data_IF_466825339840
#
_entry.id   IF_466825339840
#
_cell.length_a   1.000
_cell.length_b   1.000
_cell.length_c   1.000
_cell.angle_alpha   90.00
_cell.angle_beta   90.00
_cell.angle_gamma   90.00
#
_symmetry.space_group_name_H-M   'P 1'
#
loop_
_entity.id
_entity.type
_entity.pdbx_description
1 polymer ?
#
# COMPACT_ATOMS: atom_id res chain seq x y z
N UNK A 1 -31.18 -30.66 -28.39
CA UNK A 1 -29.80 -29.90 -28.85
C UNK A 1 -29.24 -28.44 -28.54
N UNK A 2 -28.34 -28.35 -27.63
CA UNK A 2 -28.12 -26.82 -27.60
C UNK A 2 -26.95 -26.35 -28.32
N UNK A 3 -27.27 -25.75 -29.49
CA UNK A 3 -26.22 -25.14 -30.11
C UNK A 3 -25.22 -24.15 -29.83
N UNK A 4 -24.49 -24.44 -29.36
CA UNK A 4 -23.11 -23.51 -28.69
C UNK A 4 -23.05 -22.06 -29.15
N UNK A 5 -23.86 -20.66 -28.74
CA UNK A 5 -23.71 -19.55 -28.84
C UNK A 5 -22.20 -19.69 -29.35
N UNK A 6 -22.67 -18.70 -31.12
CA UNK A 6 -21.84 -18.14 -32.04
C UNK A 6 -21.13 -16.44 -31.01
N UNK A 7 -20.11 -16.05 -30.36
CA UNK A 7 -20.14 -15.25 -29.75
C UNK A 7 -19.69 -14.35 -30.67
N UNK A 8 -20.20 -13.58 -30.90
CA UNK A 8 -20.05 -12.03 -31.82
C UNK A 8 -18.69 -11.49 -31.15
N UNK A 9 -17.78 -11.11 -32.29
CA UNK A 9 -16.63 -10.23 -31.55
C UNK A 9 -17.06 -8.84 -31.20
N UNK A 10 -17.48 -8.37 -31.71
CA UNK A 10 -18.32 -7.05 -31.51
C UNK A 10 -19.55 -7.07 -30.56
N UNK A 11 -19.99 -8.33 -29.76
CA UNK A 11 -21.65 -8.54 -28.59
C UNK A 11 -20.67 -7.31 -27.57
N UNK A 12 -19.73 -7.49 -27.05
CA UNK A 12 -19.12 -6.96 -25.92
C UNK A 12 -19.38 -5.26 -25.85
N UNK A 13 -18.83 -4.81 -27.60
CA UNK A 13 -19.45 -3.42 -27.33
C UNK A 13 -20.18 -2.96 -27.96
N UNK A 14 -21.23 -3.75 -28.26
CA UNK A 14 -22.65 -3.25 -28.79
C UNK A 14 -23.68 -3.40 -27.69
N UNK A 15 -23.45 -4.08 -26.30
CA UNK A 15 -24.09 -4.43 -25.55
C UNK A 15 -23.87 -3.51 -23.86
N UNK A 16 -24.68 -3.14 -23.19
CA UNK A 16 -24.79 -2.34 -22.30
C UNK A 16 -24.51 -3.71 -21.37
N UNK A 17 -23.29 -3.52 -20.36
CA UNK A 17 -23.01 -4.71 -19.64
C UNK A 17 -23.82 -4.13 -18.46
N UNK A 18 -24.36 -5.55 -18.33
CA UNK A 18 -25.09 -5.44 -16.46
C UNK A 18 -24.55 -5.31 -15.76
N UNK A 19 -24.97 -4.08 -14.93
CA UNK A 19 -24.20 -3.55 -13.74
C UNK A 19 -24.18 -4.61 -12.33
N UNK A 20 -23.53 -5.70 -12.35
CA UNK A 20 -23.49 -6.48 -11.23
C UNK A 20 -23.46 -6.51 -9.86
N UNK A 21 -23.99 -6.47 -8.96
CA UNK A 21 -24.14 -5.85 -7.78
C UNK A 21 -22.76 -6.35 -6.81
N UNK A 22 -22.12 -5.28 -6.28
CA UNK A 22 -21.28 -5.25 -5.36
C UNK A 22 -21.27 -5.20 -3.97
N UNK A 23 -20.82 -5.68 -3.18
CA UNK A 23 -20.47 -4.95 -1.53
C UNK A 23 -19.98 -4.06 -1.60
N UNK A 24 -21.03 -2.74 -0.76
CA UNK A 24 -20.09 -1.55 -0.26
C UNK A 24 -18.73 -1.55 -0.02
N UNK A 25 -18.33 -2.52 1.28
CA UNK A 25 -17.05 -2.83 1.16
C UNK A 25 -16.16 -3.22 0.23
N UNK A 26 -16.31 -3.38 -0.97
CA UNK A 26 -15.95 -3.44 -2.49
C UNK A 26 -15.63 -2.66 -3.51
N UNK A 27 -16.04 -1.29 -2.70
CA UNK A 27 -16.10 -0.51 -3.77
C UNK A 27 -16.06 1.05 -3.19
N UNK A 28 -16.18 1.04 -1.70
CA UNK A 28 -15.86 2.25 -1.43
C UNK A 28 -14.62 1.78 0.14
N UNK A 29 -13.62 2.78 -0.09
CA UNK A 29 -12.76 2.72 0.52
C UNK A 29 -13.00 3.34 1.99
N UNK A 30 -12.33 2.57 2.87
CA UNK A 30 -13.01 2.26 4.65
C UNK A 30 -12.50 4.15 5.16
N UNK A 31 -13.50 5.15 5.97
CA UNK A 31 -13.40 6.04 6.58
C UNK A 31 -11.91 5.94 7.10
N UNK A 32 -11.38 7.30 7.42
CA UNK A 32 -10.29 7.44 8.15
C UNK A 32 -10.17 8.05 9.57
N UNK A 33 -11.49 8.59 10.05
CA UNK A 33 -12.12 9.01 11.21
C UNK A 33 -11.04 8.22 12.26
N UNK A 34 -10.80 7.02 12.54
CA UNK A 34 -10.05 6.63 13.66
C UNK A 34 -8.48 7.46 14.12
N UNK A 35 -8.06 7.55 12.48
CA UNK A 35 -6.36 8.57 12.27
C UNK A 35 -6.85 9.69 12.97
N UNK A 36 -7.89 10.65 13.07
CA UNK A 36 -8.03 11.58 13.36
C UNK A 36 -8.16 11.60 14.87
N UNK A 37 -7.96 10.54 15.40
CA UNK A 37 -8.59 10.50 16.85
C UNK A 37 -7.47 9.38 17.84
N UNK A 38 -7.07 9.27 16.82
CA UNK A 38 -5.19 8.42 17.36
C UNK A 38 -4.91 9.42 18.91
N UNK A 39 -4.13 8.67 19.50
CA UNK A 39 -2.97 9.22 20.55
C UNK A 39 -1.95 9.25 20.20
N UNK A 40 -0.84 9.73 20.93
CA UNK A 40 0.34 10.11 20.49
C UNK A 40 1.32 9.36 19.65
N UNK A 41 2.25 9.88 18.84
CA UNK A 41 2.93 9.40 18.27
C UNK A 41 4.04 8.09 19.12
N UNK A 42 3.91 6.58 18.26
CA UNK A 42 4.85 5.60 19.39
C UNK A 42 6.05 5.09 18.48
N UNK A 43 7.34 5.94 19.36
CA UNK A 43 8.51 6.07 18.24
C UNK A 43 9.44 4.45 18.39
N UNK A 44 9.67 4.87 16.90
CA UNK A 44 10.27 3.35 16.09
C UNK A 44 9.32 2.56 15.84
N UNK A 45 8.33 2.96 15.50
CA UNK A 45 7.16 2.08 14.86
C UNK A 45 6.55 2.58 13.96
N UNK A 46 6.93 1.70 12.57
CA UNK A 46 6.54 1.59 11.45
C UNK A 46 5.17 0.94 11.01
N UNK A 47 4.36 1.86 9.73
CA UNK A 47 3.38 1.21 9.62
C UNK A 47 3.39 0.98 7.77
N UNK A 48 3.44 -0.25 7.79
CA UNK A 48 3.57 -0.71 6.00
C UNK A 48 1.87 -0.71 5.46
N UNK A 49 1.25 0.18 4.55
CA UNK A 49 0.14 0.43 3.71
C UNK A 49 -0.27 -0.15 2.28
N UNK A 50 -0.87 -1.22 2.15
CA UNK A 50 -1.47 -1.43 0.80
C UNK A 50 -2.71 -0.45 0.56
N UNK A 51 -2.68 0.01 -0.17
CA UNK A 51 -4.48 1.45 -0.03
C UNK A 51 -5.25 0.19 -1.02
N UNK A 52 -6.42 0.83 -0.58
CA UNK A 52 -7.85 0.20 -0.97
C UNK A 52 -7.96 0.22 -2.58
N UNK A 53 -8.15 -0.60 -3.36
CA UNK A 53 -8.16 -0.31 -4.58
C UNK A 53 -9.58 -1.04 -4.97
N UNK A 54 -11.00 0.09 -5.78
CA UNK A 54 -12.23 -0.29 -5.68
C UNK A 54 -12.51 -1.59 -6.23
N UNK A 55 -13.09 -2.45 -6.00
CA UNK A 55 -13.02 -3.60 -7.13
C UNK A 55 -14.27 -3.40 -8.08
N UNK A 56 -13.98 -3.61 -9.37
CA UNK A 56 -15.26 -3.45 -10.60
C UNK A 56 -15.84 -5.51 -10.63
N UNK A 57 -16.79 -5.27 -10.44
CA UNK A 57 -17.38 -6.98 -10.53
C UNK A 57 -17.04 -7.79 -12.26
N UNK A 58 -16.81 -7.01 -12.70
CA UNK A 58 -16.56 -7.59 -14.18
C UNK A 58 -15.09 -7.37 -14.92
N UNK A 59 -14.06 -6.31 -14.34
CA UNK A 59 -12.70 -6.59 -14.54
C UNK A 59 -11.90 -7.41 -13.81
N UNK A 60 -12.24 -7.44 -12.01
CA UNK A 60 -11.27 -7.41 -10.76
C UNK A 60 -12.13 -8.11 -9.85
N UNK A 61 -13.23 -8.43 -10.21
CA UNK A 61 -13.66 -9.52 -8.88
C UNK A 61 -13.16 -10.77 -9.09
N UNK A 62 -12.72 -10.99 -7.66
CA UNK A 62 -10.82 -12.10 -7.14
C UNK A 62 -10.11 -11.31 -7.76
N UNK A 63 -9.47 -10.68 -8.35
CA UNK A 63 -7.93 -10.21 -8.47
C UNK A 63 -7.31 -9.43 -7.78
N UNK A 64 -7.31 -9.20 -6.92
CA UNK A 64 -7.24 -8.00 -5.79
C UNK A 64 -7.79 -8.22 -4.48
N UNK A 65 -8.47 -9.04 -4.12
CA UNK A 65 -8.72 -9.50 -2.87
C UNK A 65 -8.10 -10.57 -1.97
N UNK A 66 -7.06 -10.95 -2.32
CA UNK A 66 -6.95 -12.58 -1.56
C UNK A 66 -5.23 -12.73 -1.46
N UNK A 67 -4.42 -12.09 -1.97
CA UNK A 67 -2.51 -12.19 -2.22
C UNK A 67 -2.01 -10.69 -1.56
N UNK A 68 -1.58 -11.11 -0.35
CA UNK A 68 -0.90 -10.28 0.51
C UNK A 68 0.58 -10.07 -0.65
N UNK A 69 0.80 -8.54 -0.57
CA UNK A 69 1.76 -7.94 -1.18
C UNK A 69 3.17 -8.29 -0.88
N UNK A 70 3.84 -8.99 -1.82
CA UNK A 70 5.60 -9.79 -1.47
C UNK A 70 6.30 -8.40 -0.98
N UNK A 71 5.65 -6.93 -1.71
CA UNK A 71 6.50 -5.99 -1.50
C UNK A 71 6.94 -5.26 -0.27
N UNK A 72 5.45 -5.33 -0.05
CA UNK A 72 5.61 -4.90 1.59
C UNK A 72 6.01 -5.88 2.81
N UNK A 73 5.89 -7.20 2.02
CA UNK A 73 6.68 -8.10 3.37
C UNK A 73 7.89 -8.43 2.85
N UNK A 74 8.64 -7.82 2.15
CA UNK A 74 9.67 -7.92 1.34
C UNK A 74 10.75 -6.56 2.38
N UNK A 75 10.08 -5.50 2.38
CA UNK A 75 9.97 -4.52 3.20
C UNK A 75 9.91 -4.54 4.72
N UNK A 76 8.95 -5.54 5.20
CA UNK A 76 9.25 -6.06 6.29
C UNK A 76 10.24 -7.06 6.46
N UNK A 77 10.95 -6.88 5.81
CA UNK A 77 11.80 -7.83 6.35
C UNK A 77 13.32 -7.39 6.11
N UNK A 78 13.14 -6.11 5.39
CA UNK A 78 14.30 -5.10 5.77
C UNK A 78 14.32 -4.57 6.87
N UNK A 79 13.49 -4.56 7.84
CA UNK A 79 13.62 -3.44 9.08
C UNK A 79 14.56 -3.50 10.20
N UNK A 80 15.09 -2.76 10.37
CA UNK A 80 16.42 -2.68 11.13
C UNK A 80 15.97 -3.24 12.69
N UNK A 81 16.73 -4.20 13.08
CA UNK A 81 16.30 -4.19 14.75
C UNK A 81 16.07 -2.90 15.84
N UNK A 82 15.22 -3.32 16.29
CA UNK A 82 14.88 -2.05 16.97
C UNK A 82 13.42 -1.08 16.99
N UNK A 83 13.09 -1.98 15.59
CA UNK A 83 11.90 -1.20 14.96
C UNK A 83 10.94 -2.14 15.18
N UNK A 84 9.46 -1.53 15.09
CA UNK A 84 8.51 -2.62 15.44
C UNK A 84 7.69 -2.29 13.72
N UNK A 85 7.45 -3.02 13.27
CA UNK A 85 6.63 -3.02 11.97
C UNK A 85 5.57 -3.84 12.17
N UNK A 86 4.34 -3.01 11.34
CA UNK A 86 3.08 -3.36 11.50
C UNK A 86 2.42 -3.30 9.99
N UNK A 87 1.86 -4.26 9.15
CA UNK A 87 1.32 -3.99 8.02
C UNK A 87 0.02 -4.19 8.08
N UNK A 88 -1.02 -3.42 7.24
CA UNK A 88 -1.92 -3.05 6.68
C UNK A 88 -2.60 -2.92 5.51
N UNK A 89 -3.56 -3.94 4.93
CA UNK A 89 -3.43 -4.09 3.53
C UNK A 89 -5.27 -3.84 3.97
N UNK A 90 -5.79 -2.57 3.14
CA UNK A 90 -6.64 -2.18 3.05
C UNK A 90 -7.97 -3.16 1.91
N UNK A 91 -7.03 -3.84 1.37
CA UNK A 91 -7.84 -4.98 0.01
C UNK A 91 -8.31 -6.26 1.09
N UNK A 92 -7.92 -6.84 2.11
CA UNK A 92 -8.34 -7.68 2.78
C UNK A 92 -9.96 -7.11 3.48
N UNK A 93 -10.49 -5.59 3.06
CA UNK A 93 -11.57 -5.52 3.64
C UNK A 93 -11.85 -5.57 5.19
N UNK A 94 -10.69 -5.74 5.79
CA UNK A 94 -10.90 -5.63 7.56
C UNK A 94 -11.30 -4.12 8.20
N UNK A 95 -11.38 -3.45 7.18
CA UNK A 95 -12.02 -1.96 8.11
C UNK A 95 -11.05 -0.79 7.47
N UNK A 96 -10.82 0.29 8.42
CA UNK A 96 -9.73 1.57 8.63
C UNK A 96 -8.79 1.03 9.07
N UNK A 97 -7.35 1.40 8.70
CA UNK A 97 -6.19 1.16 9.12
C UNK A 97 -5.83 1.54 10.65
N UNK A 98 -5.00 1.06 11.40
CA UNK A 98 -5.24 1.01 12.58
C UNK A 98 -4.91 2.51 13.15
N UNK A 99 -4.96 3.32 14.13
CA UNK A 99 -4.72 4.60 14.43
C UNK A 99 -4.20 4.52 16.19
N UNK A 100 -3.96 3.43 17.05
CA UNK A 100 -4.00 2.92 18.19
C UNK A 100 -2.79 1.70 18.18
N UNK A 101 -1.84 1.67 18.56
CA UNK A 101 -0.97 2.45 18.45
C UNK A 101 -0.92 3.55 17.07
N UNK A 102 -1.03 4.71 17.36
CA UNK A 102 0.10 5.39 16.05
C UNK A 102 1.58 5.41 15.75
N UNK A 103 1.58 4.89 14.51
CA UNK A 103 3.12 5.11 14.12
C UNK A 103 3.93 6.43 13.75
N UNK A 104 5.00 6.06 13.84
CA UNK A 104 6.13 7.15 13.65
C UNK A 104 6.73 7.23 12.20
N UNK A 105 6.62 6.31 11.46
CA UNK A 105 6.71 5.96 10.01
C UNK A 105 5.01 5.18 9.45
N UNK A 106 4.88 5.97 8.10
CA UNK A 106 4.36 5.08 7.33
C UNK A 106 4.57 5.14 6.27
N UNK A 107 5.02 3.83 5.81
CA UNK A 107 5.47 3.49 4.54
C UNK A 107 4.10 3.14 3.75
N UNK A 108 4.13 3.71 2.77
CA UNK A 108 2.82 3.34 1.75
C UNK A 108 3.05 3.35 0.08
N UNK A 109 2.69 2.14 -0.37
CA UNK A 109 3.06 1.36 -1.71
C UNK A 109 1.94 2.22 -2.52
N UNK A 110 2.35 2.93 -3.66
CA UNK A 110 1.47 3.58 -4.55
C UNK A 110 1.32 3.34 -5.91
N UNK A 111 0.90 2.31 -6.21
CA UNK A 111 -0.38 2.48 -7.52
C UNK A 111 -1.23 3.09 -8.45
N UNK A 112 -0.85 3.50 -9.61
CA UNK A 112 -1.89 4.36 -10.93
C UNK A 112 -3.25 4.23 -10.38
N UNK A 113 -3.63 2.44 -9.96
CA UNK A 113 -4.91 2.41 -9.82
C UNK A 113 -5.73 2.96 -8.41
N UNK A 114 -4.78 3.16 -7.17
CA UNK A 114 -5.03 3.49 -6.05
C UNK A 114 -4.56 4.79 -5.41
N UNK A 115 -3.91 5.32 -6.23
CA UNK A 115 -2.79 6.85 -6.06
C UNK A 115 -3.61 7.26 -5.17
N UNK A 116 -4.99 8.31 -5.97
CA UNK A 116 -5.31 8.88 -4.46
C UNK A 116 -6.02 8.58 -3.74
N UNK A 117 -6.23 6.84 -3.56
CA UNK A 117 -6.64 6.55 -2.38
C UNK A 117 -5.02 6.64 -1.33
N UNK A 118 -3.98 6.56 -1.59
CA UNK A 118 -2.56 6.74 -0.81
C UNK A 118 -2.55 7.92 -0.98
N UNK A 119 -2.49 8.72 -1.00
CA UNK A 119 -2.41 10.28 -1.00
C UNK A 119 -3.23 10.77 0.33
N UNK A 120 -4.88 10.11 0.31
CA UNK A 120 -5.80 10.61 1.51
C UNK A 120 -5.13 9.56 2.65
N UNK A 121 -4.68 8.50 2.89
CA UNK A 121 -3.94 8.38 3.46
C UNK A 121 -2.76 8.85 4.29
N UNK A 122 -1.72 9.28 3.38
CA UNK A 122 -0.47 10.06 3.38
C UNK A 122 -0.99 11.57 4.50
N UNK A 123 -2.15 12.11 3.60
CA UNK A 123 -2.43 13.20 4.04
C UNK A 123 -3.18 13.18 5.90
N UNK A 124 -3.65 11.93 5.76
CA UNK A 124 -4.09 12.01 6.99
C UNK A 124 -3.42 11.19 8.40
N UNK A 125 -2.61 10.35 7.73
CA UNK A 125 -1.08 10.27 8.90
C UNK A 125 -0.35 11.96 9.01
N UNK A 126 0.03 12.42 8.30
CA UNK A 126 0.73 13.28 8.15
C UNK A 126 0.00 14.83 9.36
N UNK A 127 -0.87 14.38 9.00
CA UNK A 127 -1.93 15.90 9.68
C UNK A 127 -2.00 15.05 11.38
N UNK A 128 -1.10 14.30 11.71
CA UNK A 128 -1.29 13.65 12.87
C UNK A 128 0.36 13.60 12.82
N UNK A 129 1.13 14.16 12.75
CA UNK A 129 2.14 14.36 12.62
C UNK A 129 3.36 13.05 12.51
N UNK A 130 3.10 11.72 12.06
CA UNK A 130 3.29 10.72 11.31
C UNK A 130 4.36 11.23 10.15
N UNK A 131 5.83 10.81 10.15
CA UNK A 131 6.42 10.43 8.35
C UNK A 131 6.34 9.57 8.10
N UNK A 132 5.54 10.25 6.68
CA UNK A 132 4.69 9.60 5.36
C UNK A 132 5.91 9.50 4.12
N UNK A 133 6.30 7.90 4.34
CA UNK A 133 6.85 8.20 3.15
C UNK A 133 6.34 6.88 1.80
N UNK A 134 6.51 7.67 0.45
CA UNK A 134 6.20 6.86 -0.53
C UNK A 134 6.87 6.33 -1.44
N UNK A 135 6.86 5.00 -1.35
CA UNK A 135 7.17 4.58 -2.56
C UNK A 135 6.21 3.51 -3.10
N UNK A 136 6.68 2.31 -4.59
CA UNK A 136 6.11 1.66 -5.35
C UNK A 136 5.66 2.15 -6.75
N UNK A 137 5.24 1.42 -7.68
CA UNK A 137 5.47 1.82 -9.03
C UNK A 137 4.97 3.22 -9.48
N UNK A 138 3.92 3.91 -8.52
CA UNK A 138 3.47 5.09 -9.37
C UNK A 138 4.92 6.25 -8.98
N UNK A 139 5.14 5.57 -7.85
CA UNK A 139 6.42 6.67 -7.40
C UNK A 139 7.53 6.72 -8.14
N UNK A 140 8.08 5.57 -9.11
CA UNK A 140 9.03 5.25 -9.58
C UNK A 140 8.23 6.32 -11.21
N UNK A 141 7.38 6.17 -11.65
CA UNK A 141 7.02 6.72 -12.99
C UNK A 141 5.95 8.21 -12.96
N UNK A 142 5.67 8.32 -12.26
CA UNK A 142 5.16 10.19 -11.61
C UNK A 142 5.99 10.51 -10.45
N UNK A 143 7.21 10.73 -10.22
CA UNK A 143 7.41 11.07 -8.87
C UNK A 143 7.21 12.61 -8.40
N UNK A 144 6.85 13.32 -10.17
CA UNK A 144 6.50 14.74 -9.24
C UNK A 144 4.87 14.94 -9.15
N UNK A 145 4.65 13.99 -9.39
CA UNK A 145 2.92 13.28 -8.54
C UNK A 145 2.67 13.04 -7.11
N UNK A 146 3.66 12.14 -7.13
CA UNK A 146 3.64 11.54 -5.81
C UNK A 146 4.32 12.74 -4.45
N UNK A 147 5.29 13.56 -5.11
CA UNK A 147 6.02 14.30 -4.45
C UNK A 147 5.56 15.25 -3.39
N UNK A 148 4.61 15.90 -3.66
CA UNK A 148 3.57 16.72 -2.66
C UNK A 148 2.84 16.10 -1.67
N UNK A 149 2.72 14.52 -1.82
CA UNK A 149 1.98 14.26 -0.85
C UNK A 149 2.94 13.05 0.38
N UNK A 150 4.47 13.22 -0.12
CA UNK A 150 5.28 12.55 0.71
C UNK A 150 6.14 13.36 1.61
N UNK A 151 6.46 12.74 2.98
CA UNK A 151 7.61 13.34 3.85
C UNK A 151 8.94 13.04 2.88
N UNK A 152 8.83 11.48 2.15
CA UNK A 152 10.19 10.97 1.54
C UNK A 152 9.35 10.40 0.56
N UNK A 153 9.99 10.15 -0.66
CA UNK A 153 9.72 9.71 -1.45
C UNK A 153 11.07 8.37 -1.61
N UNK A 154 10.32 7.04 -1.68
CA UNK A 154 11.45 5.77 -2.31
C UNK A 154 10.94 5.17 -3.40
N UNK A 155 12.24 5.38 -4.25
CA UNK A 155 12.63 5.51 -6.15
C UNK A 155 13.05 4.51 -5.83
N UNK A 156 12.87 2.98 -6.64
CA UNK A 156 13.59 2.29 -7.15
C UNK A 156 13.69 0.71 -6.42
N UNK A 157 14.72 0.30 -5.84
CA UNK A 157 14.61 -1.09 -4.69
C UNK A 157 14.23 -0.24 -3.46
N UNK A 158 13.22 -1.08 -2.62
CA UNK A 158 12.51 -0.40 -1.39
C UNK A 158 13.22 -1.44 -0.46
N UNK A 159 13.78 -2.38 -0.51
CA UNK A 159 14.40 -3.42 0.70
C UNK A 159 15.83 -2.69 1.32
N UNK A 160 16.60 -2.18 0.01
CA UNK A 160 17.80 -1.49 0.38
C UNK A 160 17.63 0.04 0.95
N UNK A 161 16.67 0.43 0.21
CA UNK A 161 16.12 2.07 0.74
C UNK A 161 15.52 2.29 2.33
N UNK A 162 14.55 1.04 2.35
CA UNK A 162 14.14 1.13 3.85
C UNK A 162 14.97 1.03 4.80
N UNK A 163 15.95 0.15 5.32
CA UNK A 163 16.91 0.35 6.62
C UNK A 163 17.04 2.25 6.65
N UNK A 164 17.52 2.63 5.35
CA UNK A 164 18.66 3.89 5.09
C UNK A 164 17.55 5.29 5.97
N UNK A 165 16.42 5.00 5.38
CA UNK A 165 15.15 5.95 5.46
C UNK A 165 15.13 5.69 7.32
N UNK A 166 14.99 4.64 7.88
CA UNK A 166 14.32 5.02 9.13
C UNK A 166 15.44 5.33 10.07
N UNK A 167 17.00 4.71 9.67
CA UNK A 167 18.14 5.26 10.62
C UNK A 167 18.26 6.74 10.01
N UNK A 168 17.38 7.09 8.79
CA UNK A 168 17.87 8.81 9.14
C UNK A 168 16.36 9.41 9.92
N UNK A 169 15.60 8.95 10.14
CA UNK A 169 14.23 9.22 10.97
C UNK A 169 15.18 9.39 12.15
N UNK A 170 15.54 8.40 12.63
CA UNK A 170 16.13 8.41 13.66
C UNK A 170 17.02 9.36 14.24
N UNK A 171 18.17 9.75 13.31
CA UNK A 171 18.88 10.80 13.21
C UNK A 171 17.89 11.92 13.27
N UNK A 172 17.06 12.33 12.63
CA UNK A 172 16.63 13.75 12.56
C UNK A 172 16.95 14.14 11.33
N UNK A 173 17.46 13.33 10.22
CA UNK A 173 18.03 13.54 8.93
C UNK A 173 17.19 13.49 7.91
N UNK A 174 16.06 12.89 7.40
CA UNK A 174 14.94 12.47 6.60
C UNK A 174 14.88 13.43 5.81
N UNK A 175 15.56 12.87 4.54
CA UNK A 175 15.91 13.21 3.34
C UNK A 175 14.24 12.88 2.49
N UNK A 176 13.81 13.90 1.66
CA UNK A 176 12.85 14.23 0.87
C UNK A 176 12.81 13.11 -0.34
N UNK A 177 13.84 12.71 -0.69
CA UNK A 177 14.20 11.43 -2.04
C UNK A 177 15.01 10.83 -1.70
N UNK A 178 15.01 9.38 -1.85
CA UNK A 178 15.96 8.16 -1.80
C UNK A 178 15.87 7.31 -3.35
N UNK A 179 17.15 7.17 -3.55
CA UNK A 179 17.30 6.48 -4.93
C UNK A 179 17.95 5.27 -4.71
N UNK A 180 17.33 4.06 -5.32
CA UNK A 180 18.22 3.35 -5.36
C UNK A 180 17.60 2.19 -6.87
N UNK A 181 19.24 1.69 -7.52
CA UNK A 181 18.90 0.69 -8.30
C UNK A 181 18.78 -0.79 -8.00
N UNK A 182 18.04 -1.72 -9.22
CA UNK A 182 17.82 -3.02 -9.15
C UNK A 182 18.85 -4.22 -9.15
N UNK A 183 20.29 -3.27 -8.61
CA UNK A 183 21.50 -4.19 -8.86
C UNK A 183 21.96 -4.56 -7.83
N UNK A 184 21.36 -5.07 -6.53
CA UNK A 184 21.82 -5.87 -5.49
C UNK A 184 20.93 -7.53 -5.77
N UNK A 185 21.87 -8.28 -5.51
CA UNK A 185 21.40 -9.29 -5.46
C UNK A 185 20.35 -9.93 -4.80
N UNK A 186 19.47 -10.41 -5.20
CA UNK A 186 18.03 -10.78 -4.59
C UNK A 186 18.29 -12.18 -3.59
N UNK A 187 19.48 -12.26 -3.84
CA UNK A 187 19.79 -13.59 -2.90
C UNK A 187 20.30 -13.05 -1.38
N UNK A 188 21.04 -11.96 -1.29
CA UNK A 188 21.65 -10.76 -0.26
C UNK A 188 20.29 -10.46 0.77
N UNK A 189 19.34 -9.84 0.05
CA UNK A 189 17.91 -9.79 0.55
C UNK A 189 17.68 -10.39 1.77
N UNK A 190 17.80 -9.84 3.13
CA UNK A 190 16.44 -10.59 4.00
C UNK A 190 15.31 -11.35 3.72
N UNK A 191 14.95 -12.34 3.99
CA UNK A 191 13.65 -12.88 4.05
C UNK A 191 12.22 -12.16 3.71
N UNK A 192 11.53 -12.26 2.82
CA UNK A 192 10.01 -11.68 3.56
C UNK A 192 9.25 -11.81 4.57
N UNK A 193 8.83 -11.06 5.63
CA UNK A 193 8.43 -11.01 6.77
C UNK A 193 7.29 -11.90 6.47
N UNK A 194 6.54 -12.55 6.31
CA UNK A 194 5.86 -13.27 6.32
C UNK A 194 4.29 -13.25 7.33
N UNK A 195 5.14 -13.62 8.59
CA UNK A 195 4.71 -13.70 9.91
C UNK A 195 4.02 -12.60 10.69
N UNK A 196 3.90 -11.07 9.61
CA UNK A 196 3.23 -9.77 9.50
C UNK A 196 2.00 -10.05 9.40
N UNK A 197 1.46 -11.17 8.31
CA UNK A 197 0.05 -11.16 7.46
C UNK A 197 -0.42 -11.50 8.64
N UNK A 198 -2.15 -11.26 8.28
CA UNK A 198 -2.93 -11.84 9.27
C UNK A 198 -3.67 -13.29 8.84
N UNK A 199 -3.03 -14.45 9.70
CA UNK A 199 -3.36 -15.83 8.94
C UNK A 199 -4.51 -16.15 8.79
N UNK A 200 -5.67 -15.82 9.18
CA UNK A 200 -6.81 -16.42 9.08
C UNK A 200 -7.82 -15.37 7.94
N UNK A 201 -6.46 -14.35 7.11
CA UNK A 201 -7.04 -13.35 6.15
C UNK A 201 -6.72 -14.06 4.98
N UNK A 202 -6.40 -15.28 4.41
CA UNK A 202 -5.85 -15.72 3.49
C UNK A 202 -6.31 -17.42 3.36
#
# INVERSE_FOLDING_TARGET
MNVPRRIDPEEPFRSPIEKRWVPRSMRVAPPLDAIRRAGPITPRRALLINPFYPKDPNASFGKHVLTPTLALTSIAGATPPGWDVAYWDENLLLGPPPSDPLPEVVGITVHLTFAKRAYELARAYRARGCKVVLGGLHALSCPEEVAPHADAMAIGEGVELWPKILGDVEAGSLQPVYRAQFDTPYRDDPPPKREILPRESF
#
